data_IF_827537080373
#
_entry.id   IF_827537080373
#
_cell.length_a   1.000
_cell.length_b   1.000
_cell.length_c   1.000
_cell.angle_alpha   90.00
_cell.angle_beta   90.00
_cell.angle_gamma   90.00
#
_symmetry.space_group_name_H-M   'P 1'
#
loop_
_entity.id
_entity.type
_entity.pdbx_description
1 polymer ?
#
# COMPACT_ATOMS: atom_id res chain seq x y z
N UNK A 1 -43.36 24.61 36.79
CA UNK A 1 -42.19 24.54 37.30
C UNK A 1 -41.53 24.95 35.74
N UNK A 2 -41.93 26.38 35.43
CA UNK A 2 -41.55 26.91 34.08
C UNK A 2 -40.45 27.65 33.82
N UNK A 3 -39.60 27.94 35.26
CA UNK A 3 -38.84 29.06 35.23
C UNK A 3 -37.70 28.78 34.68
N UNK A 4 -37.47 28.42 33.05
CA UNK A 4 -36.19 28.18 32.89
C UNK A 4 -35.51 29.73 31.93
N UNK A 5 -36.14 30.54 32.36
CA UNK A 5 -35.64 31.89 31.79
C UNK A 5 -34.60 32.00 30.98
N UNK A 6 -35.15 33.34 29.90
CA UNK A 6 -34.88 34.49 29.84
C UNK A 6 -33.60 34.34 29.07
N UNK A 7 -33.10 33.66 28.23
CA UNK A 7 -32.00 34.20 27.52
C UNK A 7 -32.43 34.69 26.26
N UNK A 8 -33.98 34.55 25.87
CA UNK A 8 -34.15 35.91 24.96
C UNK A 8 -34.43 37.20 25.11
N UNK A 9 -34.06 37.71 26.72
CA UNK A 9 -33.76 38.86 26.57
C UNK A 9 -32.39 39.19 25.97
N UNK A 10 -32.11 39.92 24.47
CA UNK A 10 -31.40 41.23 24.15
C UNK A 10 -31.27 40.73 22.94
N UNK A 11 -32.14 40.99 21.86
CA UNK A 11 -31.81 41.23 20.50
C UNK A 11 -32.03 42.77 20.77
N UNK A 12 -30.97 43.55 21.16
CA UNK A 12 -30.16 44.62 20.44
C UNK A 12 -29.21 44.81 21.15
N UNK A 13 -27.73 45.40 20.53
CA UNK A 13 -27.57 46.26 20.04
C UNK A 13 -26.38 46.54 18.62
N UNK A 14 -27.09 47.46 17.54
CA UNK A 14 -25.93 47.32 16.44
C UNK A 14 -25.13 48.52 16.78
N UNK A 15 -24.14 48.64 16.19
CA UNK A 15 -23.37 50.13 15.54
C UNK A 15 -21.65 49.70 16.47
N UNK A 16 -21.24 50.26 15.07
CA UNK A 16 -19.84 50.72 14.66
C UNK A 16 -18.60 49.89 14.23
N UNK A 17 -18.11 49.53 13.24
CA UNK A 17 -17.14 51.10 12.65
C UNK A 17 -16.09 51.10 12.56
N UNK A 18 -15.60 50.44 11.32
CA UNK A 18 -13.96 51.14 10.35
C UNK A 18 -12.77 50.04 11.41
N UNK A 19 -12.51 49.61 10.86
CA UNK A 19 -10.90 49.75 10.31
C UNK A 19 -10.08 48.33 9.96
N UNK A 20 -9.53 48.69 8.48
CA UNK A 20 -8.44 47.92 8.07
C UNK A 20 -7.84 46.31 8.62
N UNK A 21 -7.61 45.80 7.62
CA UNK A 21 -6.53 44.41 8.08
C UNK A 21 -6.86 43.53 7.24
N UNK A 22 -6.45 43.81 5.59
CA UNK A 22 -6.02 43.02 4.47
C UNK A 22 -5.00 41.49 4.93
N UNK A 23 -5.26 40.29 5.21
CA UNK A 23 -4.79 39.79 6.38
C UNK A 23 -5.26 38.40 5.74
N UNK A 24 -4.41 37.99 4.89
CA UNK A 24 -4.14 36.20 4.48
C UNK A 24 -4.98 35.56 4.19
N UNK A 25 -5.07 35.17 2.53
CA UNK A 25 -5.99 33.70 2.56
C UNK A 25 -4.77 32.81 2.86
N UNK A 26 -5.46 31.57 3.64
CA UNK A 26 -4.75 30.65 3.86
C UNK A 26 -4.33 29.89 2.62
N UNK A 27 -3.11 30.35 1.56
CA UNK A 27 -2.10 29.64 1.06
C UNK A 27 -2.46 27.86 0.89
N UNK A 28 -2.95 27.52 0.17
CA UNK A 28 -3.20 26.11 -0.03
C UNK A 28 -1.80 25.64 -0.29
N UNK A 29 -0.88 25.62 0.82
CA UNK A 29 0.76 24.75 0.50
C UNK A 29 0.41 23.62 0.68
N UNK A 30 -0.42 23.02 0.02
CA UNK A 30 -0.48 21.29 0.38
C UNK A 30 1.21 20.95 0.00
N UNK A 31 2.32 21.07 0.39
CA UNK A 31 3.14 20.24 -0.22
C UNK A 31 2.45 18.77 -0.25
N UNK A 32 2.20 18.65 -1.18
CA UNK A 32 2.20 16.94 -1.66
C UNK A 32 3.34 16.28 -1.35
N UNK A 33 3.38 15.50 -0.42
CA UNK A 33 4.10 14.83 -0.02
C UNK A 33 4.32 13.71 -1.39
N UNK A 34 4.89 13.86 -2.14
CA UNK A 34 5.16 13.14 -3.10
C UNK A 34 5.69 11.71 -2.16
N UNK A 35 4.41 10.84 -2.27
CA UNK A 35 4.81 9.69 -1.24
C UNK A 35 5.95 8.79 -2.21
N UNK A 36 7.23 9.05 -2.14
CA UNK A 36 7.89 8.08 -3.07
C UNK A 36 7.40 6.60 -3.21
N UNK A 37 6.41 6.25 -4.24
CA UNK A 37 5.80 5.23 -4.47
C UNK A 37 7.59 4.05 -4.40
N UNK A 38 7.11 3.04 -3.36
CA UNK A 38 7.90 2.34 -3.28
C UNK A 38 8.62 1.61 -4.68
N UNK A 39 9.95 1.97 -5.05
CA UNK A 39 10.25 1.18 -6.23
C UNK A 39 10.21 0.09 -6.91
N UNK A 40 9.77 -0.18 -8.47
CA UNK A 40 9.01 -1.16 -8.94
C UNK A 40 10.25 -2.04 -8.55
N UNK A 41 11.36 -1.66 -8.77
CA UNK A 41 12.86 -3.02 -8.45
C UNK A 41 12.76 -3.34 -6.78
N UNK A 42 12.49 -2.68 -6.06
CA UNK A 42 11.67 -2.85 -4.26
C UNK A 42 10.87 -4.20 -3.99
N UNK A 43 10.18 -3.59 -4.64
CA UNK A 43 8.89 -4.35 -5.00
C UNK A 43 9.42 -6.01 -5.75
N UNK A 44 9.95 -5.93 -7.11
CA UNK A 44 10.36 -6.59 -7.72
C UNK A 44 11.67 -8.23 -6.75
N UNK A 45 12.32 -7.21 -6.21
CA UNK A 45 13.06 -7.93 -5.34
C UNK A 45 12.86 -8.65 -4.14
N UNK A 46 11.76 -7.37 -3.63
CA UNK A 46 11.23 -8.08 -2.24
C UNK A 46 10.03 -9.80 -2.76
N UNK A 47 9.42 -9.71 -3.92
CA UNK A 47 8.60 -11.10 -4.82
C UNK A 47 9.59 -12.43 -5.25
N UNK A 48 10.70 -11.76 -5.20
CA UNK A 48 11.68 -12.70 -5.75
C UNK A 48 12.23 -13.52 -4.52
N UNK A 49 12.35 -12.28 -3.24
CA UNK A 49 12.43 -12.90 -2.30
C UNK A 49 11.85 -14.07 -1.34
N UNK A 50 10.35 -13.63 -1.66
CA UNK A 50 8.83 -14.38 -1.32
C UNK A 50 8.93 -15.70 -2.39
N UNK A 51 9.48 -15.93 -3.27
CA UNK A 51 9.39 -16.83 -4.03
C UNK A 51 10.13 -17.99 -3.64
N UNK A 52 11.88 -17.94 -3.02
CA UNK A 52 12.70 -18.25 -2.59
C UNK A 52 12.03 -18.94 -1.79
N UNK A 53 11.60 -17.99 -0.17
CA UNK A 53 10.81 -18.47 0.87
C UNK A 53 9.91 -19.32 0.14
N UNK A 54 8.93 -19.63 -0.52
CA UNK A 54 7.53 -20.50 -0.75
C UNK A 54 8.71 -21.89 -0.74
N UNK A 55 9.93 -21.36 -1.91
CA UNK A 55 10.54 -22.82 -2.46
C UNK A 55 10.99 -23.58 -1.14
N UNK A 56 11.60 -22.87 0.09
CA UNK A 56 12.13 -23.73 1.24
C UNK A 56 11.52 -24.11 1.91
N UNK A 57 10.27 -23.99 2.16
CA UNK A 57 9.35 -23.91 3.33
C UNK A 57 8.96 -25.20 2.44
N UNK A 58 8.89 -25.45 1.28
CA UNK A 58 8.39 -26.61 0.19
C UNK A 58 9.21 -27.54 0.55
N UNK A 59 10.18 -27.11 0.20
CA UNK A 59 11.48 -28.25 1.00
C UNK A 59 11.33 -29.05 1.67
N UNK A 60 11.76 -28.06 2.81
CA UNK A 60 11.80 -28.29 4.30
C UNK A 60 9.96 -28.78 5.09
N UNK A 61 9.14 -28.28 4.35
CA UNK A 61 7.86 -29.05 4.16
C UNK A 61 7.75 -31.03 3.62
N UNK A 62 8.21 -31.27 2.58
CA UNK A 62 8.84 -32.02 2.16
C UNK A 62 9.92 -32.96 2.82
N UNK A 63 10.90 -32.48 2.95
CA UNK A 63 11.88 -33.44 4.13
C UNK A 63 11.41 -33.55 5.32
N UNK A 64 10.75 -32.69 6.08
CA UNK A 64 9.79 -33.25 7.02
C UNK A 64 8.57 -34.13 7.25
N UNK A 65 8.22 -34.45 5.57
CA UNK A 65 7.07 -35.21 5.38
C UNK A 65 8.09 -37.16 5.46
N UNK A 66 9.06 -36.75 4.29
CA UNK A 66 9.75 -37.94 3.93
C UNK A 66 10.55 -38.61 5.20
N UNK A 67 11.07 -37.38 6.31
CA UNK A 67 11.88 -38.35 7.72
C UNK A 67 10.98 -38.46 8.27
N UNK A 68 9.73 -38.30 8.30
CA UNK A 68 8.61 -38.94 9.11
C UNK A 68 8.20 -37.95 10.62
N UNK A 69 8.99 -36.66 10.63
CA UNK A 69 8.93 -35.72 11.62
C UNK A 69 7.47 -34.96 11.38
N UNK A 70 6.97 -34.84 10.09
CA UNK A 70 5.50 -34.73 9.86
C UNK A 70 4.63 -35.17 9.07
N UNK A 71 3.33 -35.88 9.10
CA UNK A 71 2.55 -36.89 8.75
C UNK A 71 1.52 -36.02 7.51
N UNK A 72 1.62 -34.74 7.91
CA UNK A 72 1.05 -33.63 6.61
C UNK A 72 1.38 -33.60 5.77
N UNK A 73 0.76 -34.57 4.54
CA UNK A 73 0.92 -34.62 3.37
C UNK A 73 0.42 -33.36 2.41
N UNK A 74 -0.68 -32.55 3.37
CA UNK A 74 -1.63 -31.80 2.77
C UNK A 74 -0.60 -30.33 2.83
N UNK A 75 0.16 -29.91 4.02
CA UNK A 75 1.21 -29.33 4.03
C UNK A 75 1.98 -29.45 2.91
N UNK A 76 2.90 -30.57 2.63
CA UNK A 76 3.97 -30.47 1.92
C UNK A 76 2.97 -30.15 0.07
N UNK A 77 1.96 -30.58 -0.15
CA UNK A 77 0.79 -30.03 -1.22
C UNK A 77 0.71 -28.59 -1.01
N UNK A 78 0.42 -27.95 -0.25
CA UNK A 78 0.19 -26.57 0.03
C UNK A 78 1.31 -25.63 -0.47
N UNK A 79 1.97 -25.85 0.27
CA UNK A 79 3.47 -25.41 0.13
C UNK A 79 4.35 -25.33 -1.14
N UNK A 80 3.60 -26.47 -1.76
CA UNK A 80 4.12 -26.77 -3.13
C UNK A 80 3.42 -25.61 -4.37
N UNK A 81 2.31 -26.34 -4.36
CA UNK A 81 0.70 -25.30 -4.83
C UNK A 81 0.97 -23.30 -4.71
N UNK A 82 1.92 -23.31 -3.55
CA UNK A 82 1.71 -21.70 -3.11
C UNK A 82 3.51 -21.10 -3.84
N UNK A 83 4.12 -21.93 -3.93
CA UNK A 83 5.35 -21.64 -4.48
C UNK A 83 4.94 -21.60 -6.33
N UNK A 84 4.71 -22.76 -6.92
CA UNK A 84 4.14 -23.14 -8.33
C UNK A 84 3.69 -21.71 -8.52
N UNK A 85 2.46 -20.96 -7.71
CA UNK A 85 1.64 -20.05 -8.36
C UNK A 85 2.41 -18.66 -8.27
N UNK A 86 3.28 -18.40 -7.04
CA UNK A 86 3.77 -17.84 -6.74
C UNK A 86 5.44 -17.17 -7.67
N UNK A 87 5.53 -18.00 -8.10
CA UNK A 87 6.70 -18.05 -9.30
C UNK A 87 6.09 -17.72 -10.99
N UNK A 88 4.88 -18.47 -10.94
CA UNK A 88 4.23 -18.16 -12.27
C UNK A 88 4.23 -16.49 -12.64
N UNK A 89 3.45 -16.22 -11.28
CA UNK A 89 3.21 -14.58 -11.27
C UNK A 89 4.28 -13.97 -11.10
N UNK A 90 6.04 -14.22 -10.62
CA UNK A 90 6.81 -13.80 -10.70
C UNK A 90 7.41 -13.98 -12.45
N UNK A 91 7.11 -14.79 -13.10
CA UNK A 91 7.28 -14.90 -14.37
C UNK A 91 6.74 -14.31 -15.62
N UNK A 92 5.70 -13.54 -15.32
CA UNK A 92 4.72 -12.53 -15.81
C UNK A 92 5.17 -11.14 -15.42
N UNK A 93 5.96 -10.90 -13.93
CA UNK A 93 6.04 -9.67 -14.00
C UNK A 93 7.41 -9.54 -14.66
N UNK A 94 8.50 -10.49 -14.66
CA UNK A 94 9.94 -10.33 -15.48
C UNK A 94 9.50 -10.44 -17.59
N UNK A 95 8.46 -10.83 -17.75
CA UNK A 95 7.93 -10.72 -19.12
C UNK A 95 7.40 -9.29 -19.44
N UNK A 96 6.55 -8.64 -18.08
CA UNK A 96 6.08 -7.39 -18.58
C UNK A 96 7.23 -6.08 -18.10
N UNK A 97 8.36 -6.58 -17.32
CA UNK A 97 9.16 -5.47 -17.44
C UNK A 97 9.80 -5.70 -18.46
N UNK A 98 10.56 -6.58 -19.17
CA UNK A 98 11.40 -6.91 -20.59
C UNK A 98 10.39 -6.13 -21.80
N UNK A 99 9.19 -6.21 -21.76
CA UNK A 99 8.09 -5.45 -22.82
C UNK A 99 7.48 -3.74 -22.09
N UNK A 100 7.84 -3.51 -20.80
CA UNK A 100 7.92 -1.97 -20.45
C UNK A 100 9.80 -1.78 -21.22
N UNK A 101 10.71 -2.67 -20.99
CA UNK A 101 12.15 -1.89 -20.98
C UNK A 101 12.22 -2.20 -22.66
N UNK A 102 11.40 -2.90 -23.85
CA UNK A 102 11.53 -2.92 -24.92
C UNK A 102 10.89 -1.29 -25.63
N UNK A 103 9.95 -1.35 -24.87
CA UNK A 103 8.49 -0.11 -24.92
C UNK A 103 9.83 1.00 -24.71
N UNK A 104 10.12 1.41 -23.52
CA UNK A 104 11.24 3.03 -23.53
C UNK A 104 12.07 2.56 -24.33
N UNK A 105 12.97 1.53 -24.75
CA UNK A 105 13.94 2.04 -26.04
C UNK A 105 13.70 2.21 -27.23
N UNK A 106 12.16 2.11 -27.50
CA UNK A 106 11.52 2.39 -29.13
C UNK A 106 10.52 3.80 -29.03
N UNK A 107 10.50 4.42 -28.06
CA UNK A 107 10.22 5.50 -27.79
C UNK A 107 11.70 6.92 -27.89
N UNK A 108 12.69 5.77 -27.82
CA UNK A 108 13.64 6.98 -27.69
C UNK A 108 14.70 7.09 -28.94
N UNK A 109 14.24 6.40 -30.47
CA UNK A 109 14.43 6.57 -31.87
C UNK A 109 13.35 7.34 -32.41
#
# INVERSE_FOLDING_TARGET
>A
MVDGLNSLRNLQVGQGGAAGGVGGTPAVGGAEKTAEGQSFKDVLMKNLGEVNKLQQESDQALENYVTGKSNNMGEVISASQKASLAFSMLVQIRNKLQESYDELKNLRV
#
